data_IF_986216075104
#
_entry.id   IF_986216075104
#
_cell.length_a   1.000
_cell.length_b   1.000
_cell.length_c   1.000
_cell.angle_alpha   90.00
_cell.angle_beta   90.00
_cell.angle_gamma   90.00
#
_symmetry.space_group_name_H-M   'P 1'
#
loop_
_entity.id
_entity.type
_entity.pdbx_description
1 polymer ?
#
# COMPACT_ATOMS: atom_id res chain seq x y z
N UNK A 1 8.47 -11.82 34.51
CA UNK A 1 8.92 -10.82 33.75
C UNK A 1 8.12 -11.30 32.08
N UNK A 2 6.55 -10.56 32.02
CA UNK A 2 5.66 -11.16 30.69
C UNK A 2 6.44 -9.85 30.29
N UNK A 3 6.95 -10.16 29.07
CA UNK A 3 7.37 -8.42 28.11
C UNK A 3 6.05 -8.58 27.02
N UNK A 4 5.62 -7.62 26.36
CA UNK A 4 4.32 -7.66 26.18
C UNK A 4 4.61 -7.22 24.37
N UNK A 5 4.63 -7.63 23.67
CA UNK A 5 4.94 -7.52 21.71
C UNK A 5 3.59 -6.49 21.13
N UNK A 6 2.35 -7.19 21.99
CA UNK A 6 1.54 -6.58 21.27
C UNK A 6 0.63 -5.18 22.23
N UNK A 7 -0.04 -4.34 21.69
CA UNK A 7 -0.91 -3.52 21.39
C UNK A 7 -2.75 -3.70 21.20
N UNK A 8 -3.10 -3.41 22.04
CA UNK A 8 -4.55 -3.83 22.20
C UNK A 8 -5.51 -2.53 21.44
N UNK A 9 -5.86 -2.33 20.22
CA UNK A 9 -6.95 -1.09 19.61
C UNK A 9 -7.71 -1.51 18.68
N UNK A 10 -8.77 -0.50 18.78
CA UNK A 10 -9.71 -0.84 17.15
C UNK A 10 -9.00 -0.21 15.81
N UNK A 11 -9.87 -1.22 15.20
CA UNK A 11 -9.82 -0.53 13.65
C UNK A 11 -11.13 0.05 12.62
N UNK A 12 -11.01 0.68 12.33
CA UNK A 12 -12.67 1.23 11.43
C UNK A 12 -13.19 -0.15 10.74
N UNK A 13 -14.09 0.21 10.52
CA UNK A 13 -14.96 -0.96 9.76
C UNK A 13 -14.44 -0.87 8.25
N UNK A 14 -14.06 -1.99 7.82
CA UNK A 14 -13.63 -1.92 6.74
C UNK A 14 -14.66 -2.62 5.68
N UNK A 15 -15.88 -2.90 5.30
CA UNK A 15 -16.64 -3.38 4.76
C UNK A 15 -15.79 -4.88 4.19
N UNK A 16 -17.13 -5.39 3.26
CA UNK A 16 -16.48 -6.58 3.10
C UNK A 16 -15.37 -7.06 2.40
N UNK A 17 -14.77 -8.22 2.73
CA UNK A 17 -13.55 -9.12 2.94
C UNK A 17 -13.05 -8.63 0.90
N UNK A 18 -13.88 -9.44 0.30
CA UNK A 18 -14.09 -9.15 -1.22
C UNK A 18 -13.42 -8.01 -1.74
N UNK A 19 -14.04 -6.67 -1.40
CA UNK A 19 -13.56 -5.03 -1.80
C UNK A 19 -12.23 -4.91 -1.91
N UNK A 20 -11.58 -5.33 -0.44
CA UNK A 20 -10.00 -5.39 -0.03
C UNK A 20 -9.13 -6.32 -0.68
N UNK A 21 -9.72 -7.52 -0.97
CA UNK A 21 -9.05 -8.08 -1.98
C UNK A 21 -8.82 -7.72 -3.02
N UNK A 22 -9.90 -7.35 -4.04
CA UNK A 22 -10.03 -6.94 -5.19
C UNK A 22 -9.29 -5.74 -5.63
N UNK A 23 -9.48 -4.64 -4.97
CA UNK A 23 -8.19 -3.51 -4.58
C UNK A 23 -7.35 -4.35 -4.24
N UNK A 24 -6.84 -4.51 -3.64
CA UNK A 24 -5.33 -5.33 -3.40
C UNK A 24 -4.72 -5.99 -4.90
N UNK A 25 -5.46 -6.75 -5.02
CA UNK A 25 -5.08 -7.57 -6.62
C UNK A 25 -4.86 -6.66 -7.71
N UNK A 26 -5.89 -5.45 -7.62
CA UNK A 26 -5.31 -4.65 -8.55
C UNK A 26 -4.09 -3.81 -8.60
N UNK A 27 -3.93 -3.57 -7.54
CA UNK A 27 -2.62 -3.20 -7.12
C UNK A 27 -1.38 -3.73 -7.43
N UNK A 28 -1.49 -5.08 -7.59
CA UNK A 28 -0.13 -5.69 -7.21
C UNK A 28 -0.47 -6.28 -8.65
N UNK A 29 -1.69 -6.43 -9.94
CA UNK A 29 -1.36 -6.59 -11.16
C UNK A 29 -0.96 -4.77 -11.95
N UNK A 30 -1.34 -3.94 -11.58
CA UNK A 30 -0.73 -2.68 -11.75
C UNK A 30 0.91 -2.56 -11.54
N UNK A 31 1.17 -2.73 -10.56
CA UNK A 31 3.03 -3.01 -10.40
C UNK A 31 3.20 -4.06 -11.43
N UNK A 32 2.64 -5.32 -11.50
CA UNK A 32 3.00 -6.12 -12.88
C UNK A 32 3.30 -5.62 -13.76
N UNK A 33 2.09 -4.87 -14.19
CA UNK A 33 2.34 -4.68 -15.94
C UNK A 33 3.40 -2.92 -15.43
N UNK A 34 3.49 -2.36 -14.72
CA UNK A 34 4.31 -1.02 -14.30
C UNK A 34 5.90 -1.62 -14.54
N UNK A 35 6.01 -3.03 -13.87
CA UNK A 35 7.58 -3.55 -14.37
C UNK A 35 7.76 -4.30 -15.43
N UNK A 36 6.78 -4.50 -16.29
CA UNK A 36 6.86 -5.12 -17.51
C UNK A 36 6.53 -6.81 -17.32
N UNK A 37 6.17 -7.39 -16.47
CA UNK A 37 5.88 -8.71 -15.75
C UNK A 37 4.63 -8.75 -16.21
N UNK A 38 4.13 -10.51 -16.85
CA UNK A 38 2.79 -10.98 -17.46
C UNK A 38 2.34 -11.82 -15.95
N UNK A 39 3.31 -12.53 -15.49
CA UNK A 39 3.22 -13.51 -14.14
C UNK A 39 4.43 -13.01 -12.79
N UNK A 40 4.01 -13.77 -11.70
CA UNK A 40 4.65 -13.99 -10.41
C UNK A 40 6.00 -13.76 -10.81
N UNK A 41 6.69 -15.19 -11.38
CA UNK A 41 7.83 -15.41 -11.59
C UNK A 41 8.50 -14.44 -12.39
N UNK A 42 8.23 -13.64 -13.21
CA UNK A 42 8.61 -12.73 -14.24
C UNK A 42 8.71 -11.54 -13.62
N UNK A 43 7.82 -11.37 -12.67
CA UNK A 43 8.29 -10.00 -11.52
C UNK A 43 8.94 -10.02 -10.74
N UNK A 44 9.54 -11.31 -10.07
CA UNK A 44 10.29 -11.69 -9.28
C UNK A 44 11.67 -11.53 -9.88
N UNK A 45 11.94 -11.89 -11.43
CA UNK A 45 13.38 -11.64 -12.23
C UNK A 45 13.54 -10.66 -12.45
N UNK A 46 12.30 -9.78 -13.56
CA UNK A 46 12.77 -8.40 -13.56
C UNK A 46 12.17 -7.40 -13.32
N UNK A 47 11.91 -7.05 -11.60
CA UNK A 47 11.03 -5.92 -10.95
C UNK A 47 12.72 -5.44 -10.67
N UNK A 48 12.84 -4.38 -10.13
CA UNK A 48 14.13 -2.99 -9.36
C UNK A 48 13.85 -2.73 -8.43
N UNK A 49 14.48 -2.84 -7.54
CA UNK A 49 13.98 -1.86 -6.66
C UNK A 49 15.24 -0.83 -6.43
N UNK A 50 14.57 0.53 -6.06
CA UNK A 50 15.76 1.67 -5.76
C UNK A 50 15.15 2.23 -4.28
N UNK A 51 16.37 2.36 -3.78
CA UNK A 51 16.58 2.82 -2.22
C UNK A 51 16.25 4.46 -2.12
N UNK A 52 15.15 5.09 -1.35
CA UNK A 52 14.40 6.19 -1.78
C UNK A 52 14.60 6.81 -0.30
N UNK A 53 14.97 8.15 -0.35
CA UNK A 53 15.04 9.19 0.83
C UNK A 53 13.67 9.07 1.56
N UNK A 54 13.39 9.52 3.06
CA UNK A 54 12.18 9.53 3.27
C UNK A 54 11.39 10.78 2.75
N UNK A 55 12.02 12.00 2.28
CA UNK A 55 11.15 12.93 1.46
C UNK A 55 11.02 12.15 0.29
N UNK A 56 11.81 11.29 -0.29
CA UNK A 56 11.00 11.00 -1.71
C UNK A 56 9.68 9.98 -1.59
N UNK A 57 9.64 9.49 -0.14
CA UNK A 57 8.57 8.76 -0.09
C UNK A 57 7.17 10.13 0.30
N UNK A 58 7.69 10.69 0.65
CA UNK A 58 6.26 11.89 0.74
C UNK A 58 5.98 12.35 -0.52
N UNK A 59 6.59 12.81 -1.33
CA UNK A 59 7.02 13.19 -2.34
C UNK A 59 6.10 11.60 -3.11
N UNK A 60 6.20 10.83 -3.15
CA UNK A 60 5.02 10.17 -4.01
C UNK A 60 3.83 9.72 -3.23
N UNK A 61 3.63 10.75 -2.36
CA UNK A 61 1.91 10.63 -1.57
C UNK A 61 1.17 11.58 -2.62
N UNK A 62 0.15 11.80 -2.21
CA UNK A 62 -0.69 13.07 -2.33
C UNK A 62 0.04 14.44 -1.40
N UNK A 63 0.78 14.87 -2.16
CA UNK A 63 1.09 16.31 -1.22
C UNK A 63 0.60 17.79 -2.08
N UNK A 64 0.53 19.06 -1.54
CA UNK A 64 0.23 20.09 -1.57
C UNK A 64 -1.26 20.35 -1.93
N UNK A 65 -1.81 19.26 -1.58
CA UNK A 65 -3.34 19.56 -2.04
C UNK A 65 -4.31 19.35 -0.84
N UNK A 66 -5.76 19.77 -0.80
CA UNK A 66 -6.17 19.67 -0.18
C UNK A 66 -7.23 18.32 -0.26
N UNK A 67 -7.00 16.93 0.24
CA UNK A 67 -7.74 15.40 0.16
C UNK A 67 -8.58 15.66 0.78
N UNK A 68 -9.85 15.61 -0.70
CA UNK A 68 -11.77 15.74 -0.13
C UNK A 68 -12.36 14.40 0.82
N UNK A 69 -11.53 13.38 0.81
CA UNK A 69 -11.50 12.43 1.45
C UNK A 69 -10.64 12.07 2.60
N UNK A 70 -10.16 12.96 3.25
CA UNK A 70 -9.55 12.97 4.35
C UNK A 70 -10.35 12.02 5.60
N UNK A 71 -10.07 11.09 6.12
CA UNK A 71 -11.03 10.83 7.44
C UNK A 71 -10.79 11.83 8.55
N UNK A 72 -9.57 12.80 8.47
CA UNK A 72 -9.54 13.60 9.35
C UNK A 72 -9.83 14.96 9.19
N UNK A 73 -10.82 14.86 8.06
CA UNK A 73 -11.38 16.23 7.82
C UNK A 73 -12.83 16.25 8.30
N UNK A 74 -13.39 15.49 9.48
CA UNK A 74 -14.79 15.29 9.73
C UNK A 74 -14.61 16.18 11.61
#
# INVERSE_FOLDING_TARGET
>A
LSFEEGVDSYVPYAGPLADGVQTTLYKVRSTMCNCGALSIPELQQKARLTVVSSTSIVEGGSHDVILKNNPNNV
#
